data_IF_553957621611
#
_entry.id   IF_553957621611
#
_cell.length_a   1.000
_cell.length_b   1.000
_cell.length_c   1.000
_cell.angle_alpha   90.00
_cell.angle_beta   90.00
_cell.angle_gamma   90.00
#
_symmetry.space_group_name_H-M   'P 1'
#
loop_
_entity.id
_entity.type
_entity.pdbx_description
1 polymer ?
#
# COMPACT_ATOMS: atom_id res chain seq x y z
N UNK A 1 30.97 0.55 -12.24
CA UNK A 1 30.91 1.62 -11.39
C UNK A 1 32.25 2.19 -11.02
N UNK A 2 32.44 3.14 -10.41
CA UNK A 2 33.55 3.98 -9.84
C UNK A 2 34.72 2.79 -9.37
N UNK A 3 34.42 1.52 -8.50
CA UNK A 3 35.33 0.84 -8.08
C UNK A 3 35.79 0.41 -9.13
N UNK A 4 35.49 0.43 -10.36
CA UNK A 4 36.73 -0.50 -11.51
C UNK A 4 37.46 0.61 -12.36
N UNK A 5 37.33 1.89 -12.04
CA UNK A 5 38.56 3.07 -12.60
C UNK A 5 39.81 2.28 -12.46
N UNK A 6 40.31 2.03 -11.02
CA UNK A 6 41.69 1.30 -11.15
C UNK A 6 42.35 0.09 -12.04
N UNK A 7 40.94 -0.53 -12.62
CA UNK A 7 40.96 -1.37 -13.55
C UNK A 7 41.78 -1.05 -15.31
N UNK A 8 40.93 -0.08 -15.12
CA UNK A 8 41.55 0.52 -16.43
C UNK A 8 42.44 1.22 -17.06
N UNK A 9 43.39 1.16 -16.36
CA UNK A 9 44.87 1.28 -17.32
C UNK A 9 45.42 -0.04 -17.30
N UNK A 10 45.02 -1.16 -16.64
CA UNK A 10 45.25 -2.39 -17.69
C UNK A 10 44.09 -2.84 -18.62
N UNK A 11 42.92 -2.41 -18.81
CA UNK A 11 41.99 -2.44 -19.84
C UNK A 11 42.83 -1.77 -21.23
N UNK A 12 43.40 -0.42 -21.05
CA UNK A 12 43.97 -0.04 -22.28
C UNK A 12 45.45 -0.91 -22.56
N UNK A 13 46.15 -1.51 -21.69
CA UNK A 13 47.41 -2.52 -22.46
C UNK A 13 46.51 -3.29 -22.90
N UNK A 14 45.76 -4.12 -22.75
CA UNK A 14 44.84 -5.38 -23.11
C UNK A 14 44.14 -4.81 -25.08
N UNK A 15 43.85 -3.58 -24.73
CA UNK A 15 43.49 -3.16 -25.84
C UNK A 15 44.43 -2.86 -26.94
N UNK A 16 45.54 -2.34 -26.58
CA UNK A 16 47.01 -1.89 -27.66
C UNK A 16 47.57 -3.34 -27.96
N UNK A 17 47.49 -4.45 -26.88
CA UNK A 17 48.36 -6.04 -27.53
C UNK A 17 47.42 -6.68 -28.22
N UNK A 18 46.01 -5.92 -28.29
CA UNK A 18 45.01 -6.92 -29.18
C UNK A 18 45.25 -5.50 -30.67
N UNK A 19 45.81 -4.92 -30.81
CA UNK A 19 45.27 -3.90 -31.79
C UNK A 19 43.92 -3.10 -31.99
N UNK A 20 43.30 -3.61 -30.58
CA UNK A 20 41.65 -2.63 -30.27
C UNK A 20 41.69 -1.53 -30.66
N UNK A 21 40.52 -1.09 -31.16
CA UNK A 21 40.13 0.28 -30.43
C UNK A 21 39.38 0.44 -28.75
N UNK A 22 39.95 1.11 -28.11
CA UNK A 22 39.09 1.13 -26.88
C UNK A 22 37.45 1.87 -27.04
N UNK A 23 36.73 1.38 -25.89
CA UNK A 23 35.05 1.72 -26.43
C UNK A 23 35.22 3.06 -25.77
N UNK A 24 34.46 3.82 -25.36
CA UNK A 24 33.82 4.89 -24.71
C UNK A 24 33.81 4.38 -23.22
N UNK A 25 34.60 4.97 -22.27
CA UNK A 25 34.10 4.63 -20.54
C UNK A 25 33.43 5.71 -19.79
N UNK A 26 32.47 5.87 -19.34
CA UNK A 26 31.94 5.99 -18.36
C UNK A 26 31.74 5.12 -17.01
N UNK A 27 32.40 5.88 -16.07
CA UNK A 27 32.10 5.51 -14.59
C UNK A 27 31.25 5.74 -13.95
N UNK A 28 30.12 4.96 -13.15
CA UNK A 28 29.11 5.93 -12.01
C UNK A 28 29.78 5.45 -10.98
N UNK A 29 29.10 6.65 -10.38
CA UNK A 29 29.38 6.54 -8.72
C UNK A 29 28.65 5.42 -8.08
N UNK A 30 29.60 5.35 -6.65
CA UNK A 30 28.68 4.21 -5.75
C UNK A 30 27.98 4.97 -5.24
N UNK A 31 26.77 3.66 -5.30
CA UNK A 31 25.69 4.04 -4.02
C UNK A 31 26.37 3.82 -2.92
N UNK A 32 26.09 5.24 -2.01
CA UNK A 32 26.29 5.01 -0.29
C UNK A 32 25.00 4.37 0.34
N UNK A 33 25.50 4.10 1.10
CA UNK A 33 24.01 3.36 2.30
C UNK A 33 23.06 4.66 2.86
N UNK A 34 22.27 4.27 3.33
CA UNK A 34 21.16 5.10 3.28
C UNK A 34 21.03 6.55 4.54
N UNK A 35 22.24 5.97 5.29
CA UNK A 35 22.41 7.52 6.34
C UNK A 35 23.70 8.17 5.24
N UNK A 36 24.03 7.71 4.35
CA UNK A 36 25.33 8.64 3.71
C UNK A 36 26.95 7.47 4.02
N UNK A 37 27.14 6.93 5.02
CA UNK A 37 28.47 6.59 5.51
C UNK A 37 28.60 5.22 4.79
N UNK A 38 29.66 5.14 3.73
CA UNK A 38 30.20 4.22 3.05
C UNK A 38 29.38 2.98 2.24
N UNK A 39 29.34 2.03 1.74
CA UNK A 39 29.24 1.66 0.52
C UNK A 39 27.45 1.12 0.77
N UNK A 40 26.37 1.01 -0.14
CA UNK A 40 25.62 0.26 -0.09
C UNK A 40 26.15 -1.26 0.21
N UNK A 41 24.99 -2.15 1.01
CA UNK A 41 25.45 -3.40 1.18
C UNK A 41 24.34 -3.84 1.72
N UNK A 42 24.00 -5.10 1.61
CA UNK A 42 22.80 -6.79 2.56
C UNK A 42 22.98 -6.04 3.78
N UNK A 43 23.76 -5.27 4.73
CA UNK A 43 23.31 -5.20 5.85
C UNK A 43 22.40 -3.50 6.17
N UNK A 44 21.99 -2.92 5.24
CA UNK A 44 21.53 -1.56 5.03
C UNK A 44 19.46 -1.74 4.54
N UNK A 45 19.76 -3.39 4.27
CA UNK A 45 18.08 -3.46 3.81
C UNK A 45 17.87 -4.42 2.49
N UNK A 46 17.05 -4.11 1.58
CA UNK A 46 17.34 -4.86 0.52
C UNK A 46 17.92 -4.33 -0.32
N UNK A 47 18.95 -5.21 -1.39
CA UNK A 47 19.32 -4.74 -2.43
C UNK A 47 19.67 -5.51 -3.79
N UNK A 48 18.91 -6.68 -3.42
CA UNK A 48 18.60 -7.77 -5.00
C UNK A 48 17.13 -6.85 -5.28
N UNK A 49 17.42 -6.43 -6.55
CA UNK A 49 15.75 -6.61 -7.51
C UNK A 49 14.44 -7.17 -7.17
N UNK A 50 15.07 -8.49 -6.81
CA UNK A 50 13.92 -9.04 -5.96
C UNK A 50 13.68 -9.03 -5.13
N UNK A 51 14.26 -8.91 -3.99
CA UNK A 51 13.61 -8.73 -2.61
C UNK A 51 12.93 -7.39 -2.97
N UNK A 52 12.79 -6.37 -3.47
CA UNK A 52 11.85 -5.05 -4.15
C UNK A 52 10.97 -6.01 -4.53
N UNK A 53 10.90 -6.49 -5.77
CA UNK A 53 9.44 -7.58 -6.37
C UNK A 53 8.77 -7.51 -4.84
N UNK A 54 9.36 -8.51 -4.38
CA UNK A 54 8.64 -9.37 -3.29
C UNK A 54 8.09 -8.36 -2.34
N UNK A 55 8.96 -7.18 -1.70
CA UNK A 55 7.84 -6.51 -1.32
C UNK A 55 7.11 -5.50 -1.66
N UNK A 56 7.08 -6.43 -2.95
CA UNK A 56 5.57 -4.90 -3.38
C UNK A 56 5.91 -3.61 -4.38
N UNK A 57 7.37 -3.57 -4.32
CA UNK A 57 7.26 -2.23 -4.98
C UNK A 57 6.94 -2.37 -6.68
N UNK A 58 6.66 -1.27 -7.29
CA UNK A 58 6.23 -1.02 -8.90
C UNK A 58 8.14 -1.48 -9.64
N UNK A 59 7.57 -1.95 -10.59
CA UNK A 59 9.44 -1.76 -11.63
C UNK A 59 9.29 0.12 -12.61
N UNK A 60 8.34 0.44 -12.32
CA UNK A 60 8.76 1.85 -12.57
C UNK A 60 8.82 2.37 -11.85
N UNK A 61 8.81 2.55 -10.09
CA UNK A 61 8.97 3.59 -9.13
C UNK A 61 10.66 2.84 -9.23
N UNK A 62 10.95 1.68 -9.44
CA UNK A 62 12.37 1.51 -9.31
C UNK A 62 13.44 1.90 -9.95
N UNK A 63 12.52 1.90 -11.05
CA UNK A 63 13.70 2.14 -12.28
C UNK A 63 13.51 3.51 -12.61
N UNK A 64 12.60 4.21 -11.84
CA UNK A 64 12.69 6.02 -11.61
C UNK A 64 13.44 6.43 -10.84
N UNK A 65 13.28 5.58 -9.84
CA UNK A 65 14.40 6.51 -8.22
C UNK A 65 15.97 5.90 -8.68
N UNK A 66 16.13 4.51 -9.48
CA UNK A 66 17.66 4.42 -9.41
C UNK A 66 18.21 5.10 -11.08
N UNK A 67 17.35 5.70 -11.82
CA UNK A 67 17.67 6.87 -12.46
C UNK A 67 18.15 8.24 -12.34
N UNK A 68 17.58 8.20 -11.35
CA UNK A 68 17.43 9.50 -10.54
C UNK A 68 19.10 9.60 -9.68
N UNK A 69 19.35 8.26 -9.29
CA UNK A 69 20.36 8.47 -8.30
C UNK A 69 21.85 8.24 -9.28
N UNK A 70 22.30 9.52 -9.33
CA UNK A 70 23.30 10.07 -9.82
C UNK A 70 23.11 10.25 -11.30
N UNK A 71 21.75 10.63 -11.70
CA UNK A 71 21.75 11.34 -13.28
C UNK A 71 20.16 12.40 -12.90
N UNK A 72 20.57 13.88 -13.09
CA UNK A 72 19.78 14.78 -12.67
C UNK A 72 19.20 15.51 -14.22
N UNK A 73 17.97 15.31 -14.54
CA UNK A 73 17.50 16.01 -15.58
C UNK A 73 17.48 17.55 -15.37
N UNK A 74 17.25 17.96 -16.72
CA UNK A 74 17.40 19.65 -17.44
C UNK A 74 16.53 20.20 -16.40
N UNK A 75 15.13 19.44 -16.38
CA UNK A 75 14.23 20.63 -15.38
C UNK A 75 13.84 19.78 -14.13
N UNK A 76 13.22 20.66 -13.73
CA UNK A 76 12.93 19.66 -12.32
C UNK A 76 11.76 18.68 -11.91
N UNK A 77 11.61 18.30 -12.74
CA UNK A 77 11.28 16.83 -13.37
C UNK A 77 11.49 15.33 -12.57
N UNK A 78 10.87 14.90 -11.29
CA UNK A 78 11.56 13.66 -10.99
C UNK A 78 11.01 12.59 -11.19
N UNK A 79 9.70 12.61 -12.22
CA UNK A 79 8.74 11.52 -12.23
C UNK A 79 8.56 10.90 -13.65
N UNK A 80 9.19 10.01 -13.94
CA UNK A 80 9.68 9.76 -15.43
C UNK A 80 8.98 8.41 -15.75
N UNK A 81 8.35 7.73 -16.50
CA UNK A 81 8.52 6.80 -17.48
C UNK A 81 9.92 6.29 -17.94
N UNK A 82 10.09 5.06 -18.68
CA UNK A 82 11.27 4.85 -19.28
C UNK A 82 11.42 5.26 -20.12
N UNK A 83 10.21 5.47 -21.10
CA UNK A 83 10.56 6.48 -22.83
C UNK A 83 10.91 8.14 -22.33
N UNK A 84 10.38 8.19 -21.43
CA UNK A 84 10.86 9.85 -21.27
C UNK A 84 12.23 10.13 -20.68
N UNK A 85 11.95 9.08 -19.53
CA UNK A 85 13.72 8.94 -19.17
C UNK A 85 14.67 8.79 -20.51
N UNK A 86 14.33 8.01 -21.09
CA UNK A 86 15.33 7.35 -22.66
C UNK A 86 15.55 8.57 -23.38
N UNK A 87 14.53 9.86 -23.58
CA UNK A 87 14.17 10.86 -24.78
C UNK A 87 15.44 11.99 -23.75
N UNK A 88 14.99 12.28 -22.52
CA UNK A 88 16.04 13.07 -21.70
C UNK A 88 16.86 12.96 -21.65
N UNK A 89 17.68 11.72 -21.51
CA UNK A 89 18.81 11.05 -21.13
C UNK A 89 20.27 11.46 -21.74
N UNK A 90 21.02 11.72 -20.82
CA UNK A 90 22.41 12.42 -21.52
C UNK A 90 23.69 12.50 -20.04
N UNK A 91 24.51 11.64 -20.63
CA UNK A 91 25.67 11.11 -20.30
C UNK A 91 26.26 12.91 -19.50
N UNK A 92 26.43 13.56 -20.08
CA UNK A 92 26.65 15.09 -19.23
C UNK A 92 26.04 15.21 -17.49
N UNK A 93 25.20 14.61 -17.86
CA UNK A 93 24.17 15.17 -16.74
C UNK A 93 24.17 13.75 -15.52
N UNK A 94 25.07 13.22 -16.08
CA UNK A 94 25.44 12.11 -14.60
C UNK A 94 26.72 12.72 -13.76
N UNK A 95 26.07 12.46 -12.18
CA UNK A 95 26.88 13.20 -10.93
C UNK A 95 28.17 12.05 -11.23
N UNK A 96 29.17 12.62 -10.99
CA UNK A 96 30.54 12.27 -10.68
C UNK A 96 30.54 12.13 -9.15
N UNK A 97 29.39 13.03 -7.99
CA UNK A 97 29.40 12.25 -6.49
C UNK A 97 28.56 11.06 -6.10
N UNK A 98 29.17 10.36 -5.11
CA UNK A 98 28.49 9.29 -4.83
C UNK A 98 26.89 9.50 -4.10
N UNK A 99 25.97 9.23 -4.07
CA UNK A 99 24.53 9.44 -3.88
C UNK A 99 24.31 8.55 -2.50
N UNK A 100 23.53 8.31 -1.64
CA UNK A 100 22.69 7.77 -0.33
C UNK A 100 21.45 7.27 -1.20
N UNK A 101 21.49 6.12 -0.98
CA UNK A 101 20.06 5.45 -1.49
C UNK A 101 19.07 5.45 -0.25
N UNK A 102 18.51 6.71 -0.80
CA UNK A 102 16.86 6.96 0.11
C UNK A 102 16.07 5.94 0.05
N UNK A 103 15.77 4.87 1.00
CA UNK A 103 14.57 3.97 1.10
C UNK A 103 12.96 4.48 1.03
N UNK A 104 13.25 6.06 1.82
CA UNK A 104 12.00 6.64 2.18
C UNK A 104 11.93 7.25 0.98
N UNK A 105 12.40 8.14 -0.31
CA UNK A 105 12.19 8.17 -1.44
C UNK A 105 11.74 7.51 -2.35
N UNK A 106 12.39 6.12 -2.20
CA UNK A 106 11.87 4.55 -2.95
C UNK A 106 10.33 4.73 -2.68
N UNK A 107 10.17 4.58 -1.30
CA UNK A 107 8.49 4.20 -1.24
C UNK A 107 7.55 5.55 -1.15
N UNK A 108 8.28 6.96 -1.21
CA UNK A 108 7.32 7.96 -1.98
C UNK A 108 7.23 7.57 -3.31
N UNK A 109 7.78 7.52 -4.33
CA UNK A 109 7.91 6.80 -5.42
C UNK A 109 7.09 5.82 -5.72
N UNK A 110 6.93 4.65 -5.11
CA UNK A 110 6.47 3.47 -5.06
C UNK A 110 4.81 3.86 -4.95
N UNK A 111 4.61 4.93 -3.90
CA UNK A 111 2.95 5.04 -3.62
C UNK A 111 2.62 5.92 -4.53
N UNK A 112 3.60 6.88 -5.40
CA UNK A 112 2.76 8.14 -6.40
C UNK A 112 2.64 6.65 -7.59
N UNK A 113 3.29 5.69 -7.94
CA UNK A 113 3.18 5.22 -9.36
C UNK A 113 1.96 4.33 -8.97
N UNK A 114 1.63 3.47 -7.51
CA UNK A 114 0.42 3.31 -7.46
C UNK A 114 -0.54 3.85 -7.65
N UNK A 115 -0.62 4.95 -7.31
CA UNK A 115 -1.66 6.32 -7.13
C UNK A 115 -2.27 6.56 -8.81
N UNK A 116 -1.10 6.38 -9.94
CA UNK A 116 -0.86 6.37 -11.18
C UNK A 116 -1.69 5.86 -11.96
N UNK A 117 -1.70 4.41 -11.11
CA UNK A 117 -2.49 3.02 -12.03
C UNK A 117 -3.79 2.93 -12.27
N UNK A 118 -4.28 2.54 -12.74
CA UNK A 118 -5.86 2.39 -13.25
C UNK A 118 -6.35 1.28 -12.12
N UNK A 119 -7.51 1.37 -11.65
CA UNK A 119 -7.93 0.43 -10.50
C UNK A 119 -7.83 -1.14 -11.21
N UNK A 120 -8.36 -1.16 -12.32
CA UNK A 120 -7.89 -2.44 -12.99
C UNK A 120 -7.11 -3.16 -12.97
N UNK A 121 -5.84 -2.29 -13.45
CA UNK A 121 -4.43 -2.71 -13.57
C UNK A 121 -3.49 -2.87 -12.02
N UNK A 122 -3.96 -1.92 -11.20
CA UNK A 122 -3.70 -1.99 -9.69
C UNK A 122 -3.74 -3.43 -9.38
N UNK A 123 -5.77 -3.60 -9.13
CA UNK A 123 -6.26 -5.23 -9.14
C UNK A 123 -5.35 -6.35 -9.49
N UNK A 124 -5.15 -6.30 -10.71
CA UNK A 124 -4.50 -7.00 -11.55
C UNK A 124 -2.97 -7.15 -10.58
N UNK A 125 -2.07 -6.30 -10.20
CA UNK A 125 -1.24 -6.52 -9.82
C UNK A 125 -1.08 -6.62 -8.59
N UNK A 126 -2.20 -6.31 -7.60
CA UNK A 126 -2.37 -6.79 -6.15
C UNK A 126 -2.61 -8.14 -6.40
N UNK A 127 -3.37 -8.92 -7.25
CA UNK A 127 -4.28 -10.57 -7.36
C UNK A 127 -2.95 -11.49 -6.93
N UNK A 128 -1.88 -11.25 -7.14
CA UNK A 128 -0.84 -12.65 -7.08
C UNK A 128 -0.65 -12.63 -5.17
N UNK A 129 -0.72 -11.16 -4.82
CA UNK A 129 -0.02 -11.10 -3.17
C UNK A 129 -1.55 -11.72 -2.49
N UNK A 130 -2.63 -11.59 -2.88
CA UNK A 130 -3.77 -12.26 -2.13
C UNK A 130 -4.09 -13.52 -2.91
N UNK A 131 -3.61 -14.18 -3.76
CA UNK A 131 -3.57 -15.62 -4.15
C UNK A 131 -2.80 -16.03 -3.03
N UNK A 132 -1.12 -15.47 -2.83
CA UNK A 132 -0.28 -16.23 -2.06
C UNK A 132 -0.87 -16.16 -0.41
N UNK A 133 -1.77 -15.20 -0.24
CA UNK A 133 -2.38 -14.83 1.25
C UNK A 133 -3.46 -15.85 1.69
N UNK A 134 -4.02 -16.54 0.19
CA UNK A 134 -5.07 -17.08 0.70
C UNK A 134 -6.38 -16.58 0.69
N UNK A 135 -6.20 -15.16 0.51
CA UNK A 135 -7.73 -14.42 0.23
C UNK A 135 -8.30 -14.29 -0.72
N UNK A 136 -7.36 -15.09 -1.95
CA UNK A 136 -8.33 -15.11 -3.39
C UNK A 136 -7.73 -16.26 -4.06
N UNK A 137 -8.45 -17.06 -4.83
CA UNK A 137 -8.33 -18.51 -5.35
C UNK A 137 -7.29 -18.36 -6.68
N UNK A 138 -6.70 -19.05 -7.03
CA UNK A 138 -5.71 -19.23 -8.68
C UNK A 138 -6.27 -20.41 -9.40
N UNK A 139 -7.02 -19.81 -10.38
CA UNK A 139 -7.44 -18.72 -10.94
C UNK A 139 -8.60 -17.66 -10.60
N UNK A 140 -8.42 -16.77 -10.40
CA UNK A 140 -9.19 -15.90 -9.19
C UNK A 140 -10.70 -15.90 -10.63
N UNK A 141 -11.48 -16.35 -9.76
CA UNK A 141 -13.37 -15.96 -10.73
C UNK A 141 -13.49 -14.61 -10.87
N UNK A 142 -13.78 -14.09 -12.04
CA UNK A 142 -14.39 -12.75 -12.30
C UNK A 142 -15.27 -12.10 -11.69
N UNK A 143 -16.06 -12.99 -10.93
CA UNK A 143 -16.54 -11.08 -10.02
C UNK A 143 -16.10 -11.39 -8.80
N UNK A 144 -15.18 -12.28 -8.52
CA UNK A 144 -14.34 -11.57 -7.49
C UNK A 144 -12.90 -10.83 -7.80
N UNK A 145 -12.76 -10.89 -9.03
CA UNK A 145 -11.69 -9.69 -9.64
C UNK A 145 -12.31 -8.70 -9.90
N UNK A 146 -13.52 -8.44 -10.50
CA UNK A 146 -14.30 -7.30 -10.75
C UNK A 146 -14.54 -6.84 -8.94
N UNK A 147 -14.97 -7.80 -8.11
CA UNK A 147 -15.54 -7.08 -6.43
C UNK A 147 -14.10 -6.63 -6.05
N UNK A 148 -12.93 -7.26 -6.42
CA UNK A 148 -11.57 -6.33 -6.27
C UNK A 148 -11.38 -5.12 -6.72
N UNK A 149 -11.57 -5.03 -7.88
CA UNK A 149 -11.26 -3.66 -8.68
C UNK A 149 -11.86 -2.80 -8.34
N UNK A 150 -13.41 -2.72 -7.89
CA UNK A 150 -14.74 -1.95 -6.86
C UNK A 150 -13.80 -1.24 -5.49
N UNK A 151 -12.61 -2.01 -4.94
CA UNK A 151 -12.46 -1.95 -3.71
C UNK A 151 -11.01 -1.50 -3.90
N UNK A 152 -10.56 -1.18 -5.28
CA UNK A 152 -9.32 -0.26 -4.91
C UNK A 152 -9.29 1.36 -4.85
N UNK A 153 -10.57 1.75 -4.87
CA UNK A 153 -10.87 3.15 -4.99
C UNK A 153 -10.56 3.68 -3.43
N UNK A 154 -10.98 2.56 -2.62
CA UNK A 154 -10.91 2.55 -1.45
C UNK A 154 -9.43 2.70 -0.31
N UNK A 155 -8.62 2.18 -0.96
CA UNK A 155 -7.23 1.18 -0.58
C UNK A 155 -6.29 2.04 -1.52
N UNK A 156 -6.05 2.54 -2.66
CA UNK A 156 -5.02 3.27 -3.39
C UNK A 156 -4.21 3.48 -2.98
N UNK A 157 -5.00 4.80 -2.51
CA UNK A 157 -4.43 5.88 -1.74
C UNK A 157 -3.38 5.34 0.11
N UNK A 158 -3.86 4.66 0.30
CA UNK A 158 -3.38 4.18 1.74
C UNK A 158 -1.92 3.24 1.64
N UNK A 159 -2.40 2.15 0.40
CA UNK A 159 -1.00 1.71 0.36
C UNK A 159 0.22 2.39 -0.36
N UNK A 160 1.30 1.79 0.56
CA UNK A 160 2.75 2.13 -0.42
C UNK A 160 3.30 0.77 -0.93
N UNK A 161 2.84 -0.40 -0.62
CA UNK A 161 3.03 -1.85 -1.51
C UNK A 161 2.28 -2.49 -1.68
N UNK A 162 2.56 -3.10 -3.03
CA UNK A 162 1.21 -4.16 -3.48
C UNK A 162 1.46 -5.00 -2.16
N UNK A 163 2.40 -5.59 -1.46
CA UNK A 163 1.86 -6.65 -0.43
C UNK A 163 0.59 -6.24 0.61
N UNK A 164 0.59 -4.28 0.87
CA UNK A 164 -0.02 -4.26 2.28
C UNK A 164 -1.41 -4.18 1.55
N UNK A 165 -1.93 -4.95 0.29
CA UNK A 165 -3.47 -5.30 0.07
C UNK A 165 -3.95 -6.07 0.88
N UNK A 166 -3.48 -6.80 1.47
CA UNK A 166 -4.07 -8.27 2.22
C UNK A 166 -4.68 -7.86 3.47
N UNK A 167 -3.78 -6.76 4.09
CA UNK A 167 -4.32 -5.95 5.21
C UNK A 167 -5.14 -4.89 4.89
N UNK A 168 -5.41 -4.18 3.86
CA UNK A 168 -6.30 -3.26 3.21
C UNK A 168 -7.76 -3.80 3.01
N UNK A 169 -7.64 -4.63 2.53
CA UNK A 169 -8.74 -5.83 2.08
C UNK A 169 -9.39 -6.68 2.43
N UNK A 170 -8.47 -7.51 3.43
CA UNK A 170 -9.02 -8.92 3.72
C UNK A 170 -10.23 -8.79 4.32
N UNK A 171 -10.42 -7.67 5.40
CA UNK A 171 -12.12 -8.12 5.89
C UNK A 171 -13.16 -7.71 4.73
N UNK A 172 -12.81 -7.25 3.58
CA UNK A 172 -13.73 -7.31 2.73
C UNK A 172 -13.98 -8.73 2.07
N UNK A 173 -12.70 -9.33 1.86
CA UNK A 173 -12.74 -10.48 1.00
C UNK A 173 -13.36 -11.87 1.98
N UNK A 174 -12.96 -11.68 3.16
CA UNK A 174 -13.06 -13.00 3.69
C UNK A 174 -14.91 -12.70 4.72
N UNK A 175 -15.86 -14.28 4.33
CA UNK A 175 -17.31 -13.91 5.18
C UNK A 175 -16.80 -13.92 6.26
N UNK A 176 -16.29 -14.63 7.16
CA UNK A 176 -16.30 -14.35 8.18
C UNK A 176 -14.96 -13.87 8.90
N UNK A 177 -14.86 -12.77 10.02
CA UNK A 177 -13.58 -12.25 10.52
C UNK A 177 -13.32 -12.91 11.99
N UNK A 178 -11.94 -13.19 12.52
CA UNK A 178 -12.19 -13.11 14.03
C UNK A 178 -12.78 -12.26 14.61
N UNK A 179 -13.91 -12.38 16.11
CA UNK A 179 -14.24 -11.19 16.44
C UNK A 179 -12.97 -10.20 17.27
N UNK A 180 -13.46 -8.89 17.06
CA UNK A 180 -12.20 -7.36 17.33
C UNK A 180 -12.53 -8.02 19.27
N UNK A 181 -10.65 -8.01 19.88
CA UNK A 181 -10.96 -8.08 21.20
C UNK A 181 -11.81 -7.00 22.16
N UNK A 182 -12.12 -7.64 23.27
CA UNK A 182 -13.20 -6.34 23.98
C UNK A 182 -11.87 -5.61 24.19
N UNK A 183 -10.74 -5.35 24.87
CA UNK A 183 -9.97 -4.15 24.98
C UNK A 183 -10.19 -3.12 23.22
N UNK A 184 -10.06 -4.06 22.47
CA UNK A 184 -10.28 -2.74 21.36
C UNK A 184 -11.57 -2.05 20.68
N UNK A 185 -12.67 -3.24 21.15
CA UNK A 185 -13.83 -2.65 21.13
C UNK A 185 -14.13 -1.52 21.96
N UNK A 186 -13.87 -1.65 23.04
CA UNK A 186 -14.12 -0.30 24.49
C UNK A 186 -13.18 0.53 23.85
N UNK A 187 -11.87 0.50 23.25
CA UNK A 187 -11.18 1.64 22.82
C UNK A 187 -10.60 2.42 24.36
N UNK A 188 -10.34 3.69 24.28
CA UNK A 188 -10.02 3.95 25.66
C UNK A 188 -11.02 4.65 26.47
N UNK A 189 -11.88 4.54 25.77
CA UNK A 189 -12.92 5.46 26.65
C UNK A 189 -14.03 4.75 27.01
N UNK A 190 -14.55 3.63 25.90
CA UNK A 190 -15.79 2.99 26.18
C UNK A 190 -15.99 2.07 27.23
N UNK A 191 -17.25 1.90 27.71
CA UNK A 191 -17.87 0.60 28.73
C UNK A 191 -18.47 -0.65 27.75
N UNK A 192 -18.41 -1.88 28.35
CA UNK A 192 -18.97 -3.03 28.15
C UNK A 192 -20.54 -2.42 27.60
N UNK A 193 -21.04 -2.05 28.95
CA UNK A 193 -22.55 -1.67 28.73
C UNK A 193 -23.24 -0.81 27.93
N UNK A 194 -22.63 0.61 27.16
CA UNK A 194 -22.36 1.73 26.37
C UNK A 194 -22.23 1.09 24.99
N UNK A 195 -21.10 0.60 24.39
CA UNK A 195 -20.39 -0.21 23.28
C UNK A 195 -21.90 -1.73 23.22
N UNK A 196 -21.84 -2.24 24.21
CA UNK A 196 -23.03 -3.13 23.72
C UNK A 196 -23.97 -2.43 22.94
N UNK A 197 -24.86 -1.56 23.87
CA UNK A 197 -25.97 -0.44 23.31
C UNK A 197 -25.65 0.03 22.04
N UNK A 198 -24.53 0.66 21.91
CA UNK A 198 -24.43 0.60 20.49
C UNK A 198 -24.23 0.29 19.36
N UNK A 199 -23.77 -1.13 19.30
CA UNK A 199 -23.86 -1.96 18.34
C UNK A 199 -25.09 -2.94 18.27
N UNK A 200 -25.89 -3.15 19.17
CA UNK A 200 -27.38 -3.45 18.89
C UNK A 200 -28.22 -2.39 18.29
N UNK A 201 -27.93 -1.28 18.90
CA UNK A 201 -28.87 -0.25 18.00
C UNK A 201 -28.59 -0.09 16.70
N UNK A 202 -26.85 0.14 16.36
CA UNK A 202 -26.53 0.11 15.07
C UNK A 202 -27.06 -1.03 13.92
N UNK A 203 -27.17 -2.15 14.75
CA UNK A 203 -27.53 -3.49 13.93
C UNK A 203 -28.86 -3.35 13.81
N UNK A 204 -29.67 -3.07 15.02
CA UNK A 204 -31.26 -2.90 14.55
C UNK A 204 -31.57 -1.62 13.38
N UNK A 205 -31.18 -0.51 13.62
CA UNK A 205 -31.44 0.29 12.24
C UNK A 205 -31.03 -0.07 10.92
N UNK A 206 -29.97 -0.25 10.94
CA UNK A 206 -29.10 -0.85 9.60
C UNK A 206 -30.15 -2.21 9.07
N UNK A 207 -30.64 -3.21 10.29
CA UNK A 207 -31.27 -4.17 9.48
C UNK A 207 -32.69 -3.78 8.82
N UNK A 208 -33.23 -2.11 9.26
CA UNK A 208 -34.29 -1.68 8.55
C UNK A 208 -34.37 -0.99 7.63
N UNK A 209 -32.72 -0.46 7.54
CA UNK A 209 -32.36 0.04 6.18
C UNK A 209 -32.50 0.10 4.86
N UNK A 210 -33.52 0.27 3.72
CA UNK A 210 -34.36 -0.28 2.88
C UNK A 210 -32.76 -0.51 1.54
N UNK A 211 -32.04 0.96 1.32
CA UNK A 211 -31.14 0.52 0.51
C UNK A 211 -29.49 1.03 1.29
N UNK A 212 -28.53 -0.12 1.17
CA UNK A 212 -27.45 0.02 1.82
C UNK A 212 -26.42 0.91 1.05
N UNK A 213 -27.08 2.45 0.85
CA UNK A 213 -25.74 3.24 0.26
C UNK A 213 -25.03 4.24 1.12
N UNK A 214 -23.83 4.70 0.90
CA UNK A 214 -22.68 5.54 1.55
C UNK A 214 -23.40 6.44 2.14
N UNK A 215 -24.29 7.21 1.55
CA UNK A 215 -25.48 8.58 1.98
C UNK A 215 -26.81 7.76 3.25
N UNK A 216 -27.47 6.59 2.97
CA UNK A 216 -28.28 6.33 3.91
C UNK A 216 -27.34 5.64 5.06
N UNK A 217 -26.13 5.45 5.03
CA UNK A 217 -25.42 4.87 5.95
C UNK A 217 -25.28 6.48 6.79
N UNK A 218 -24.71 7.22 6.49
CA UNK A 218 -24.40 8.23 6.72
C UNK A 218 -25.78 8.84 7.43
N UNK A 219 -26.49 9.31 7.03
CA UNK A 219 -28.02 10.04 7.57
C UNK A 219 -28.17 8.78 8.46
N UNK A 220 -28.29 7.84 8.55
CA UNK A 220 -29.00 6.46 9.85
C UNK A 220 -28.16 6.82 10.83
N UNK A 221 -26.64 6.51 10.65
CA UNK A 221 -26.01 6.45 11.80
C UNK A 221 -25.32 7.90 12.31
N UNK A 222 -25.62 8.70 11.92
CA UNK A 222 -26.14 10.30 12.35
C UNK A 222 -27.13 10.54 13.16
N UNK A 223 -28.22 10.19 12.60
CA UNK A 223 -29.59 10.21 13.41
C UNK A 223 -29.60 9.34 14.48
N UNK A 224 -29.10 8.15 14.68
CA UNK A 224 -28.66 7.49 15.62
C UNK A 224 -27.91 8.17 16.73
N UNK A 225 -26.81 8.65 16.29
CA UNK A 225 -26.18 9.44 17.31
C UNK A 225 -26.65 10.61 17.68
N UNK A 226 -27.66 11.33 17.18
CA UNK A 226 -28.43 12.37 18.03
C UNK A 226 -29.39 11.57 19.06
N UNK A 227 -30.23 10.69 18.26
CA UNK A 227 -31.28 10.19 19.53
C UNK A 227 -30.71 9.39 20.75
N UNK A 228 -29.28 8.89 20.66
CA UNK A 228 -28.46 8.07 21.77
C UNK A 228 -27.53 9.10 22.72
N UNK A 229 -27.90 10.53 22.07
CA UNK A 229 -27.18 12.09 22.76
C UNK A 229 -25.61 11.39 22.78
N UNK A 230 -25.11 11.12 21.56
CA UNK A 230 -23.74 10.58 21.50
C UNK A 230 -22.97 11.58 20.00
N UNK A 231 -21.47 11.66 20.84
CA UNK A 231 -20.96 11.98 19.13
C UNK A 231 -20.90 11.07 18.33
N UNK A 232 -20.84 11.38 17.09
CA UNK A 232 -20.72 10.63 15.91
C UNK A 232 -19.31 9.58 16.49
N UNK A 233 -18.26 9.97 16.67
CA UNK A 233 -17.03 9.28 17.05
C UNK A 233 -17.35 8.40 17.88
N UNK A 234 -18.46 8.39 19.15
CA UNK A 234 -18.58 7.54 19.87
C UNK A 234 -19.14 6.01 19.12
N UNK A 235 -19.70 6.28 18.39
CA UNK A 235 -20.59 5.35 17.57
C UNK A 235 -19.54 4.46 16.69
N UNK A 236 -18.97 5.30 15.58
CA UNK A 236 -18.17 4.59 14.32
C UNK A 236 -17.17 4.29 14.87
N UNK A 237 -16.49 4.35 15.87
CA UNK A 237 -15.50 3.82 16.21
C UNK A 237 -15.53 2.22 16.32
N UNK A 238 -16.35 2.04 17.50
CA UNK A 238 -16.69 0.81 17.83
C UNK A 238 -17.44 -0.32 16.26
N UNK A 239 -18.61 0.67 15.54
CA UNK A 239 -18.67 0.01 14.42
C UNK A 239 -17.97 -0.30 13.63
N UNK A 240 -17.08 0.51 13.15
CA UNK A 240 -15.71 0.44 12.61
C UNK A 240 -14.93 -0.47 13.48
N UNK A 241 -14.58 -0.86 14.37
CA UNK A 241 -13.59 -2.37 14.66
C UNK A 241 -14.37 -3.57 15.08
N UNK A 242 -15.97 -3.52 15.04
CA UNK A 242 -16.57 -4.56 15.11
C UNK A 242 -16.59 -5.54 14.03
N UNK A 243 -16.79 -4.68 12.44
CA UNK A 243 -16.59 -4.47 11.31
C UNK A 243 -15.58 -5.35 10.27
N UNK A 244 -14.51 -4.84 10.99
CA UNK A 244 -12.76 -4.81 10.30
C UNK A 244 -11.62 -5.16 11.40
N UNK A 245 -12.02 -5.43 12.81
CA UNK A 245 -11.06 -5.60 13.62
C UNK A 245 -9.76 -4.94 13.51
N UNK A 246 -10.11 -3.30 12.82
CA UNK A 246 -8.77 -2.38 12.73
C UNK A 246 -9.80 -1.27 13.14
N UNK A 247 -8.95 -0.10 12.99
CA UNK A 247 -9.02 1.20 14.11
C UNK A 247 -9.08 2.32 12.98
N UNK A 248 -8.48 2.08 11.94
CA UNK A 248 -7.49 2.77 10.49
C UNK A 248 -8.07 2.14 9.71
N UNK A 249 -9.02 2.32 9.35
CA UNK A 249 -9.63 2.14 7.62
C UNK A 249 -10.29 2.83 6.80
N UNK A 250 -10.59 3.00 5.13
CA UNK A 250 -11.29 3.63 4.41
C UNK A 250 -12.17 4.42 4.92
N UNK A 251 -12.87 5.50 4.55
CA UNK A 251 -14.28 5.89 5.53
C UNK A 251 -15.45 4.80 5.73
N UNK A 252 -15.92 5.26 6.74
CA UNK A 252 -16.87 4.52 7.81
C UNK A 252 -17.96 4.10 6.41
N UNK A 253 -18.44 4.90 6.44
CA UNK A 253 -19.84 4.59 4.64
C UNK A 253 -18.85 3.92 3.97
N UNK A 254 -18.19 3.86 3.02
CA UNK A 254 -18.12 3.75 2.00
C UNK A 254 -17.65 2.71 2.55
N UNK A 255 -16.66 2.14 3.19
CA UNK A 255 -16.58 0.55 3.81
C UNK A 255 -17.72 -0.56 4.10
N UNK A 256 -18.75 0.29 4.85
CA UNK A 256 -20.10 -0.26 5.47
C UNK A 256 -20.89 -0.92 4.08
N UNK A 257 -21.47 0.15 2.79
CA UNK A 257 -21.26 -0.30 1.69
C UNK A 257 -20.75 -1.05 0.96
N UNK A 258 -19.52 -1.07 0.85
CA UNK A 258 -18.84 -2.21 0.07
C UNK A 258 -18.68 -3.46 0.67
N UNK A 259 -18.51 -3.59 2.01
CA UNK A 259 -18.84 -4.83 2.75
C UNK A 259 -20.35 -5.73 2.73
N UNK A 260 -21.24 -4.67 2.68
CA UNK A 260 -23.06 -5.08 2.32
C UNK A 260 -23.49 -5.29 3.43
N UNK A 261 -24.60 -5.63 3.59
CA UNK A 261 -25.71 -5.15 4.83
C UNK A 261 -25.64 -6.65 5.85
N UNK A 262 -25.67 -7.89 5.07
CA UNK A 262 -25.63 -9.39 5.58
C UNK A 262 -24.09 -9.17 6.32
N UNK A 263 -23.19 -9.09 6.04
CA UNK A 263 -21.56 -9.27 6.27
C UNK A 263 -21.70 -8.34 7.60
N UNK A 264 -21.82 -6.93 7.98
CA UNK A 264 -21.81 -5.63 8.60
C UNK A 264 -22.55 -6.32 9.56
N UNK A 265 -24.03 -6.76 9.48
CA UNK A 265 -25.13 -7.09 10.56
C UNK A 265 -24.81 -8.30 11.22
N UNK A 266 -24.22 -9.03 10.53
CA UNK A 266 -23.18 -10.28 10.92
C UNK A 266 -22.57 -10.51 12.14
N UNK A 267 -21.32 -9.58 11.70
CA UNK A 267 -19.98 -8.62 12.66
C UNK A 267 -20.55 -8.40 13.77
N UNK A 268 -21.74 -6.97 13.20
CA UNK A 268 -22.04 -6.71 14.60
C UNK A 268 -22.36 -7.25 15.66
N UNK A 269 -23.25 -8.45 15.41
CA UNK A 269 -23.82 -9.28 16.27
C UNK A 269 -22.52 -10.25 17.21
N UNK A 270 -21.50 -10.62 16.09
CA UNK A 270 -20.16 -11.59 16.76
C UNK A 270 -19.78 -10.43 17.57
N UNK A 271 -19.42 -9.42 17.26
CA UNK A 271 -18.82 -8.45 18.44
C UNK A 271 -19.45 -8.24 19.71
N UNK A 272 -20.87 -7.84 19.52
CA UNK A 272 -21.90 -7.76 20.42
C UNK A 272 -21.61 -8.90 21.79
N UNK A 273 -21.63 -10.21 21.12
CA UNK A 273 -21.57 -11.44 21.87
C UNK A 273 -20.13 -11.33 22.26
N UNK A 274 -18.99 -11.29 22.05
CA UNK A 274 -17.53 -10.97 22.56
C UNK A 274 -17.90 -10.15 24.06
N UNK A 275 -18.17 -9.11 23.78
CA UNK A 275 -18.83 -8.30 25.08
C UNK A 275 -19.72 -8.92 26.62
N UNK A 276 -20.63 -9.70 25.58
CA UNK A 276 -21.38 -10.73 26.68
C UNK A 276 -20.88 -11.57 27.41
N UNK A 277 -19.34 -12.43 27.02
CA UNK A 277 -18.67 -13.21 27.81
C UNK A 277 -17.99 -13.08 28.66
N UNK A 278 -17.84 -13.24 29.58
CA UNK A 278 -17.16 -13.62 30.80
C UNK A 278 -15.37 -13.39 31.07
#
# INVERSE_FOLDING_TARGET
>A
GDEWIISMPRHFLLYQALGWEPPAFVHLPIFLSPDGKGKLSKRHGATGVREFKEKGYLPEALVNFLLLLGWHPATDEEVFTLEEAATAFSVERISTSPVSFSLDKLDWYNGLYIRQLSHEELAKRCLPYLQQDGLLPDPCPSAQFTYLVSLMPLVQERIKYLTEISEAVGYFLRDEIEPPSKELLLGKKGTVEETRVILSEVAKVLASLAEFTEEGLEQTLRALAEKLQMKPGQIFMPVRVAVTGQTATPGLFQLLAALGKQKVIGRLKQASAVLAAQ
#
